data_IF_679220004388
#
_entry.id   IF_679220004388
#
_cell.length_a   1.000
_cell.length_b   1.000
_cell.length_c   1.000
_cell.angle_alpha   90.00
_cell.angle_beta   90.00
_cell.angle_gamma   90.00
#
_symmetry.space_group_name_H-M   'P 1'
#
loop_
_entity.id
_entity.type
_entity.pdbx_description
1 polymer ?
#
# COMPACT_ATOMS: atom_id res chain seq x y z
N UNK A 1 -3.73 -4.73 -19.05
CA UNK A 1 -5.69 -4.64 -18.43
C UNK A 1 -6.29 -5.56 -17.84
N UNK A 2 -6.05 -7.32 -18.39
CA UNK A 2 -6.70 -8.37 -17.73
C UNK A 2 -5.86 -9.00 -16.83
N UNK A 3 -4.74 -8.32 -16.82
CA UNK A 3 -3.80 -9.38 -15.63
C UNK A 3 -3.70 -8.61 -14.20
N UNK A 4 -4.00 -7.06 -14.39
CA UNK A 4 -4.34 -5.79 -13.60
C UNK A 4 -5.22 -6.32 -12.75
N UNK A 5 -6.68 -6.33 -13.29
CA UNK A 5 -8.01 -6.70 -12.70
C UNK A 5 -7.89 -8.42 -12.44
N UNK A 6 -7.02 -9.69 -12.76
CA UNK A 6 -6.94 -10.80 -12.12
C UNK A 6 -6.20 -10.50 -10.98
N UNK A 7 -5.09 -9.43 -10.56
CA UNK A 7 -4.24 -9.13 -9.29
C UNK A 7 -5.39 -9.10 -8.32
N UNK A 8 -6.13 -7.76 -8.82
CA UNK A 8 -7.05 -7.06 -7.81
C UNK A 8 -8.05 -8.08 -7.44
N UNK A 9 -8.37 -9.10 -8.08
CA UNK A 9 -10.10 -9.85 -7.86
C UNK A 9 -9.11 -11.19 -7.21
N UNK A 10 -7.87 -11.75 -7.15
CA UNK A 10 -7.30 -12.49 -6.17
C UNK A 10 -6.74 -11.81 -4.23
N UNK A 11 -7.14 -10.35 -4.37
CA UNK A 11 -6.52 -9.71 -3.26
C UNK A 11 -7.89 -9.45 -2.35
N UNK A 12 -8.70 -9.60 -3.32
CA UNK A 12 -10.21 -9.37 -2.70
C UNK A 12 -11.27 -10.35 -1.46
N UNK A 13 -10.90 -11.51 -2.02
CA UNK A 13 -11.08 -12.65 -1.60
C UNK A 13 -10.56 -12.72 -0.14
N UNK A 14 -9.01 -12.55 -0.08
CA UNK A 14 -8.10 -12.73 1.51
C UNK A 14 -8.54 -11.85 2.44
N UNK A 15 -9.32 -10.54 2.23
CA UNK A 15 -9.54 -9.01 2.76
C UNK A 15 -10.92 -9.33 3.60
N UNK A 16 -11.62 -10.15 3.39
CA UNK A 16 -12.93 -10.27 4.05
C UNK A 16 -13.02 -10.58 5.31
N UNK A 17 -11.90 -11.48 5.32
CA UNK A 17 -12.10 -12.49 7.01
C UNK A 17 -11.17 -11.99 8.04
N UNK A 18 -10.29 -10.51 7.71
CA UNK A 18 -9.22 -10.40 8.76
C UNK A 18 -9.91 -9.28 10.13
N UNK A 19 -11.04 -8.80 10.47
CA UNK A 19 -11.57 -8.06 11.22
C UNK A 19 -12.27 -8.84 12.60
N UNK A 20 -11.74 -10.04 12.88
CA UNK A 20 -12.34 -11.04 14.16
C UNK A 20 -11.49 -11.85 15.19
N UNK A 21 -9.98 -11.82 14.71
CA UNK A 21 -9.66 -12.98 14.79
C UNK A 21 -8.54 -12.29 16.73
N UNK A 22 -8.40 -10.85 17.01
CA UNK A 22 -7.69 -10.49 17.73
C UNK A 22 -8.93 -10.35 18.98
N UNK A 23 -9.58 -10.86 19.80
CA UNK A 23 -10.04 -10.85 20.78
C UNK A 23 -10.28 -12.05 21.34
N UNK A 24 -9.26 -12.07 22.75
CA UNK A 24 -8.44 -13.26 23.42
C UNK A 24 -9.20 -14.12 24.01
N UNK A 25 -8.89 -15.66 24.17
CA UNK A 25 -8.96 -16.59 25.12
C UNK A 25 -7.76 -17.83 25.14
N UNK A 26 -7.41 -18.10 25.83
CA UNK A 26 -6.39 -19.53 25.84
C UNK A 26 -6.97 -20.95 25.60
N UNK A 27 -7.48 -20.39 24.53
CA UNK A 27 -8.74 -21.75 23.54
C UNK A 27 -7.83 -22.57 22.41
N UNK A 28 -7.55 -23.57 22.42
CA UNK A 28 -6.73 -24.00 21.07
C UNK A 28 -7.41 -23.72 20.28
N UNK A 29 -6.62 -23.05 18.92
CA UNK A 29 -7.61 -22.25 17.73
C UNK A 29 -8.51 -22.94 17.12
N UNK A 30 -9.46 -22.75 16.78
CA UNK A 30 -9.88 -23.25 15.84
C UNK A 30 -9.19 -24.22 14.32
N UNK A 31 -9.64 -25.34 13.61
CA UNK A 31 -9.14 -25.78 12.57
C UNK A 31 -9.46 -24.28 11.46
N UNK A 32 -10.19 -23.64 11.53
CA UNK A 32 -10.82 -22.50 10.75
C UNK A 32 -9.66 -21.10 10.96
N UNK A 33 -9.43 -21.35 12.13
CA UNK A 33 -8.33 -20.27 12.53
C UNK A 33 -6.72 -20.60 12.59
N UNK A 34 -6.33 -21.61 12.31
CA UNK A 34 -5.15 -22.53 12.19
C UNK A 34 -4.96 -22.31 10.00
N UNK A 35 -6.17 -22.09 9.47
CA UNK A 35 -6.08 -21.92 7.90
C UNK A 35 -5.60 -21.15 7.42
N UNK A 36 -6.46 -20.04 8.31
CA UNK A 36 -6.40 -18.40 8.01
C UNK A 36 -5.21 -17.81 8.38
N UNK A 37 -4.12 -18.34 9.53
CA UNK A 37 -2.98 -18.04 9.77
C UNK A 37 -2.28 -19.08 8.59
N UNK A 38 -2.30 -19.67 8.16
CA UNK A 38 -1.60 -20.30 7.31
C UNK A 38 -1.69 -19.61 5.94
N UNK A 39 -3.06 -19.39 5.64
CA UNK A 39 -3.04 -18.64 4.39
C UNK A 39 -2.34 -17.06 4.69
N UNK A 40 -2.17 -16.35 5.74
CA UNK A 40 -1.96 -15.18 6.01
C UNK A 40 0.10 -15.18 5.95
N UNK A 41 0.35 -16.40 6.22
CA UNK A 41 1.51 -16.67 6.08
C UNK A 41 2.09 -16.90 4.72
N UNK A 42 1.41 -17.77 3.67
CA UNK A 42 1.77 -17.79 2.67
C UNK A 42 1.39 -16.52 1.61
N UNK A 43 0.78 -15.77 2.28
CA UNK A 43 0.17 -14.49 1.55
C UNK A 43 2.15 -13.40 1.89
N UNK A 44 1.94 -13.56 3.24
CA UNK A 44 3.41 -12.62 3.31
C UNK A 44 4.75 -13.38 2.67
N UNK A 45 4.14 -14.62 2.43
CA UNK A 45 5.98 -15.16 1.70
C UNK A 45 5.69 -14.55 0.14
N UNK A 46 4.55 -14.60 -0.36
CA UNK A 46 4.47 -14.29 -1.88
C UNK A 46 4.62 -12.50 -1.97
N UNK A 47 4.18 -12.13 -1.10
CA UNK A 47 4.27 -10.69 -1.01
C UNK A 47 5.70 -9.54 -0.25
N UNK A 48 6.60 -10.18 -0.28
CA UNK A 48 7.80 -9.90 0.85
C UNK A 48 8.92 -9.16 -0.57
N UNK A 49 8.01 -8.66 -1.68
CA UNK A 49 9.60 -8.16 -2.50
C UNK A 49 9.42 -6.41 -1.74
N UNK A 50 10.36 -5.67 -2.37
CA UNK A 50 10.59 -4.14 -2.02
C UNK A 50 11.00 -3.00 -2.81
N UNK A 51 10.04 -2.78 -3.58
CA UNK A 51 10.28 -1.67 -4.79
C UNK A 51 11.04 -0.01 -4.07
N UNK A 52 11.10 0.00 -2.71
CA UNK A 52 11.96 1.14 -2.53
C UNK A 52 12.67 0.21 -1.58
N UNK A 53 14.00 1.51 -1.26
CA UNK A 53 14.43 1.07 -0.04
C UNK A 53 15.25 2.94 0.60
N UNK A 54 15.17 2.86 1.68
CA UNK A 54 14.23 1.31 3.05
C UNK A 54 12.99 1.02 2.42
N UNK A 55 12.41 -0.26 2.71
CA UNK A 55 11.58 -0.77 2.74
C UNK A 55 10.76 -0.19 4.28
N UNK A 56 9.36 -0.09 3.06
CA UNK A 56 8.20 0.03 3.94
C UNK A 56 7.70 -0.42 4.77
N UNK A 57 7.50 -0.30 5.97
CA UNK A 57 7.41 -1.44 7.27
C UNK A 57 6.15 -2.04 7.65
N UNK A 58 5.03 -1.10 6.97
CA UNK A 58 3.44 -1.12 7.25
C UNK A 58 3.22 -1.75 5.43
N UNK A 59 3.77 -2.20 4.79
CA UNK A 59 3.74 -2.47 3.48
C UNK A 59 3.89 -4.03 3.61
N UNK A 60 3.19 -5.12 2.41
CA UNK A 60 3.52 -5.98 1.56
C UNK A 60 3.35 -5.80 0.12
N UNK A 61 4.36 -6.68 -0.54
CA UNK A 61 4.74 -6.09 -1.76
C UNK A 61 4.83 -7.13 -2.65
N UNK A 62 4.40 -7.32 -4.19
CA UNK A 62 4.55 -8.20 -4.80
C UNK A 62 5.19 -7.11 -5.91
N UNK A 63 6.14 -7.30 -7.00
CA UNK A 63 6.97 -6.68 -7.77
C UNK A 63 6.60 -7.93 -9.00
N UNK A 64 5.86 -7.19 -10.13
CA UNK A 64 4.96 -7.29 -11.18
C UNK A 64 6.07 -7.37 -12.18
N UNK A 65 6.41 -8.29 -13.77
CA UNK A 65 7.18 -8.36 -14.62
C UNK A 65 7.78 -6.66 -14.97
N UNK A 66 6.47 -6.15 -14.87
CA UNK A 66 7.21 -4.92 -15.63
C UNK A 66 7.30 -3.96 -14.64
N UNK A 67 7.50 -4.30 -13.71
CA UNK A 67 8.77 -3.82 -12.13
C UNK A 67 7.25 -2.95 -11.60
N UNK A 68 5.97 -2.69 -12.24
CA UNK A 68 4.69 -2.36 -11.28
C UNK A 68 4.51 -2.99 -10.30
N UNK A 69 3.84 -2.44 -9.14
CA UNK A 69 3.87 -3.38 -7.95
C UNK A 69 2.02 -3.20 -7.63
N UNK A 70 2.14 -4.41 -7.13
CA UNK A 70 0.84 -4.90 -6.07
C UNK A 70 0.83 -4.71 -4.20
N UNK A 71 -0.04 -3.67 -3.79
CA UNK A 71 0.18 -3.60 -2.43
C UNK A 71 -0.35 -4.13 -1.14
N UNK A 72 -0.13 -4.47 -0.09
CA UNK A 72 -1.03 -4.62 0.98
C UNK A 72 -0.67 -2.84 2.18
N UNK A 73 -1.37 -2.28 2.49
CA UNK A 73 -0.85 -0.87 3.48
C UNK A 73 -1.89 -1.15 4.89
N UNK A 74 -1.07 -1.12 5.75
CA UNK A 74 -1.55 -1.55 7.21
C UNK A 74 -1.27 -0.56 8.16
N UNK A 75 -2.65 -0.36 8.89
CA UNK A 75 -2.23 0.69 9.91
C UNK A 75 -0.90 0.91 10.71
N UNK A 76 -0.30 0.03 10.74
CA UNK A 76 1.38 -0.45 11.16
C UNK A 76 1.99 -0.98 10.98
N UNK A 77 3.25 -0.87 11.36
CA UNK A 77 4.45 -2.16 10.72
C UNK A 77 3.57 -3.55 10.69
N UNK A 78 3.76 -4.45 9.77
CA UNK A 78 3.36 -5.61 9.10
C UNK A 78 4.09 -6.74 10.72
N UNK A 79 4.88 -6.50 11.20
CA UNK A 79 5.35 -7.33 12.40
C UNK A 79 4.45 -6.74 13.55
N UNK A 80 3.57 -5.89 13.83
CA UNK A 80 2.75 -6.00 14.93
C UNK A 80 1.62 -6.38 15.07
N UNK A 81 0.85 -6.55 15.67
CA UNK A 81 -0.54 -6.52 15.51
C UNK A 81 -1.47 -5.14 14.63
N UNK A 82 -1.74 -5.58 13.26
CA UNK A 82 -1.94 -4.30 12.48
C UNK A 82 -2.77 -4.97 11.26
N UNK A 83 -3.59 -4.35 10.87
CA UNK A 83 -4.71 -4.06 9.98
C UNK A 83 -4.39 -3.63 8.42
N UNK A 84 -4.83 -4.46 7.51
CA UNK A 84 -4.87 -3.90 6.53
C UNK A 84 -6.19 -2.67 6.25
N UNK A 85 -5.60 -1.62 5.91
CA UNK A 85 -6.58 -0.61 5.79
C UNK A 85 -6.78 -0.10 4.05
N UNK A 86 -5.69 -0.35 3.08
CA UNK A 86 -5.99 0.14 1.57
C UNK A 86 -4.81 -1.18 1.20
N UNK A 87 -5.59 -1.39 0.17
CA UNK A 87 -4.62 -2.38 -1.03
C UNK A 87 -4.06 -1.31 -2.09
N UNK A 88 -3.37 -1.48 -3.20
CA UNK A 88 -2.93 -0.20 -3.83
C UNK A 88 -1.96 -0.90 -5.06
N UNK A 89 -1.86 -0.10 -5.86
CA UNK A 89 -0.72 -0.29 -7.01
C UNK A 89 0.21 1.26 -7.33
N UNK A 90 1.73 0.28 -7.59
CA UNK A 90 2.57 1.25 -7.49
C UNK A 90 3.19 1.10 -8.84
N UNK A 91 3.48 2.25 -10.04
CA UNK A 91 3.91 2.10 -11.11
C UNK A 91 5.81 2.81 -10.95
N UNK A 92 6.17 2.10 -12.13
CA UNK A 92 7.95 2.77 -12.32
C UNK A 92 7.65 4.27 -12.72
N UNK A 93 8.18 5.27 -12.27
CA UNK A 93 8.08 6.53 -12.64
C UNK A 93 8.93 7.22 -12.38
N UNK A 94 8.82 8.95 -12.41
CA UNK A 94 9.99 10.05 -12.71
C UNK A 94 8.98 10.59 -11.68
N UNK A 95 9.81 11.37 -10.58
CA UNK A 95 9.09 12.54 -9.68
C UNK A 95 9.12 13.85 -10.37
N UNK A 96 8.05 14.44 -11.55
CA UNK A 96 7.59 14.91 -12.65
C UNK A 96 6.65 15.29 -12.74
N UNK A 97 5.93 16.25 -12.86
CA UNK A 97 4.41 16.85 -12.87
C UNK A 97 3.62 15.89 -14.52
N UNK A 98 4.91 16.06 -15.57
CA UNK A 98 5.05 15.16 -16.79
C UNK A 98 4.28 13.91 -16.53
N UNK A 99 5.06 13.39 -15.63
CA UNK A 99 4.75 11.70 -15.73
C UNK A 99 4.20 11.24 -14.46
N UNK A 100 3.54 12.06 -13.06
CA UNK A 100 2.54 11.94 -12.82
C UNK A 100 0.98 12.24 -13.63
N UNK A 101 0.72 12.71 -14.39
CA UNK A 101 -0.46 12.85 -16.09
C UNK A 101 -0.10 11.87 -17.21
N UNK A 102 1.19 11.55 -17.00
CA UNK A 102 0.97 10.33 -18.17
C UNK A 102 0.62 9.04 -17.22
N UNK A 103 1.13 8.95 -16.20
CA UNK A 103 0.62 7.30 -15.30
C UNK A 103 -0.94 7.59 -14.81
N UNK A 104 -1.38 8.67 -14.47
CA UNK A 104 -2.65 9.02 -14.45
C UNK A 104 -3.60 8.58 -16.25
N UNK A 105 -2.79 9.09 -16.93
CA UNK A 105 -3.78 8.88 -18.47
C UNK A 105 -3.70 7.06 -18.48
N UNK A 106 -2.87 6.24 -17.80
CA UNK A 106 -2.43 5.32 -18.85
C UNK A 106 -2.63 4.41 -17.64
N UNK A 107 -3.25 4.51 -16.53
CA UNK A 107 -3.54 3.71 -15.61
C UNK A 107 -4.78 4.01 -14.63
N UNK A 108 -5.04 4.73 -14.72
CA UNK A 108 -6.39 5.86 -14.33
C UNK A 108 -5.72 6.72 -13.34
N UNK A 109 -6.90 7.78 -12.73
CA UNK A 109 -6.34 8.08 -11.64
C UNK A 109 -6.21 7.87 -10.56
N UNK A 110 -5.61 8.56 -9.34
CA UNK A 110 -5.27 8.13 -8.09
C UNK A 110 -3.88 8.02 -7.47
N UNK A 111 -3.00 8.06 -8.38
CA UNK A 111 -1.41 8.29 -8.12
C UNK A 111 -1.11 9.32 -8.16
N UNK A 112 -1.30 10.01 -6.83
CA UNK A 112 -1.47 11.09 -6.27
C UNK A 112 -0.20 11.13 -5.31
N UNK A 113 0.50 10.00 -5.24
CA UNK A 113 1.93 9.81 -3.89
C UNK A 113 3.00 8.85 -4.20
N UNK A 114 4.24 9.53 -4.52
CA UNK A 114 5.49 9.34 -4.72
C UNK A 114 6.23 9.12 -3.62
N UNK A 115 6.91 7.83 -3.93
CA UNK A 115 8.12 7.67 -2.87
C UNK A 115 9.58 7.10 -4.19
N UNK A 116 11.01 7.97 -3.48
CA UNK A 116 11.79 7.65 -4.74
C UNK A 116 12.54 5.76 -4.47
N UNK A 117 13.01 5.52 -4.93
CA UNK A 117 13.32 4.17 -5.33
C UNK A 117 14.11 4.12 -3.93
N UNK A 118 15.09 4.94 -3.87
CA UNK A 118 16.28 4.62 -2.62
C UNK A 118 16.60 6.41 -2.62
N UNK A 119 16.89 6.02 -1.24
CA UNK A 119 17.41 7.36 -0.19
C UNK A 119 17.93 6.67 0.78
N UNK A 120 19.46 7.82 1.07
CA UNK A 120 20.22 7.45 1.61
C UNK A 120 19.78 7.08 3.42
N UNK A 121 20.06 5.93 4.46
CA UNK A 121 19.68 6.23 5.29
C UNK A 121 18.70 5.14 5.77
N UNK A 122 17.69 4.44 6.79
CA UNK A 122 17.10 4.06 7.30
C UNK A 122 15.40 4.21 8.02
N UNK A 123 15.41 5.26 7.57
CA UNK A 123 14.41 6.41 7.54
C UNK A 123 13.15 6.11 6.58
N UNK A 124 12.14 4.76 6.20
CA UNK A 124 10.71 4.90 5.14
C UNK A 124 10.47 6.12 4.45
N UNK A 125 9.97 7.26 5.57
CA UNK A 125 9.62 8.04 5.43
C UNK A 125 10.80 9.03 4.31
N UNK A 126 11.35 9.50 4.62
CA UNK A 126 12.82 10.23 4.02
C UNK A 126 12.40 9.79 2.31
N UNK A 127 11.54 8.92 1.82
CA UNK A 127 11.26 8.91 0.36
C UNK A 127 10.07 9.66 0.01
N UNK A 128 9.22 10.01 0.70
CA UNK A 128 8.19 10.83 0.24
C UNK A 128 8.98 11.97 -0.41
N UNK A 129 7.96 12.10 -1.93
CA UNK A 129 8.34 13.01 -2.85
C UNK A 129 9.92 12.75 -3.55
N UNK A 130 10.44 13.77 -3.48
CA UNK A 130 11.63 13.97 -3.91
C UNK A 130 12.20 15.52 -4.76
N UNK A 131 13.73 15.43 -5.36
CA UNK A 131 13.32 16.30 -6.34
C UNK A 131 12.86 16.08 -7.56
N UNK A 132 12.49 17.03 -8.88
CA UNK A 132 12.41 17.09 -9.85
C UNK A 132 13.07 16.05 -10.86
N UNK A 133 12.59 14.88 -11.49
CA UNK A 133 13.03 13.64 -11.95
C UNK A 133 13.44 12.75 -11.09
N UNK A 134 13.76 12.79 -9.93
CA UNK A 134 13.93 11.62 -9.80
C UNK A 134 13.33 10.64 -9.22
N UNK A 135 13.71 9.07 -9.86
CA UNK A 135 13.68 7.70 -9.92
C UNK A 135 12.85 7.34 -8.47
N UNK A 136 12.03 6.94 -9.04
CA UNK A 136 10.88 6.39 -7.90
C UNK A 136 9.57 5.43 -8.25
N UNK A 137 8.39 5.78 -7.44
CA UNK A 137 7.32 4.80 -8.04
C UNK A 137 5.82 5.82 -7.85
N UNK A 138 4.81 5.64 -8.35
CA UNK A 138 3.84 6.27 -8.18
C UNK A 138 2.68 5.66 -7.99
N UNK A 139 2.07 6.15 -6.27
CA UNK A 139 1.44 4.71 -5.98
C UNK A 139 -0.29 5.54 -5.60
N UNK A 140 -1.08 4.39 -5.95
CA UNK A 140 -2.34 4.51 -5.86
C UNK A 140 -2.82 3.98 -4.80
N UNK A 141 -3.74 4.66 -3.81
CA UNK A 141 -3.81 3.44 -2.04
C UNK A 141 -5.88 3.52 -2.91
N UNK A 142 -6.06 2.54 -2.33
CA UNK A 142 -7.48 1.96 -2.28
C UNK A 142 -8.03 1.44 -1.33
N UNK A 143 -8.38 2.24 -0.44
CA UNK A 143 -9.39 1.97 0.97
C UNK A 143 -10.45 0.95 0.79
N UNK A 144 -9.86 -0.05 1.51
CA UNK A 144 -10.98 -1.33 1.24
C UNK A 144 -11.91 -1.36 2.94
N UNK A 145 -12.10 -0.29 3.38
CA UNK A 145 -13.05 -0.22 4.63
C UNK A 145 -12.86 1.18 4.81
N UNK A 146 -14.09 1.37 5.55
CA UNK A 146 -14.04 2.97 6.45
C UNK A 146 -12.65 3.25 6.83
N UNK A 147 -12.08 4.52 6.82
CA UNK A 147 -11.05 4.73 7.53
C UNK A 147 -11.26 5.86 7.96
N UNK A 148 -11.56 6.14 9.91
CA UNK A 148 -11.95 7.55 10.52
C UNK A 148 -10.43 8.40 10.23
N UNK A 149 -11.76 9.78 10.39
CA UNK A 149 -10.66 10.44 10.59
C UNK A 149 -9.84 10.35 12.32
N UNK A 150 -8.10 10.62 12.20
CA UNK A 150 -6.95 10.29 13.79
C UNK A 150 -5.80 10.65 12.97
N UNK A 151 -5.34 9.88 14.25
CA UNK A 151 -3.83 9.89 13.99
C UNK A 151 -3.69 8.42 13.43
N UNK A 152 -2.68 8.47 12.45
CA UNK A 152 -2.04 7.42 11.32
C UNK A 152 -1.08 6.96 12.48
N UNK A 153 -0.22 7.63 12.91
CA UNK A 153 0.83 6.82 13.72
C UNK A 153 0.70 6.18 14.89
N UNK A 154 -0.55 6.26 15.16
CA UNK A 154 -1.35 5.92 16.62
C UNK A 154 -2.12 4.66 15.88
N UNK A 155 -2.68 4.80 14.69
CA UNK A 155 -3.47 3.69 13.83
C UNK A 155 -4.57 4.02 14.23
N UNK A 156 -5.12 5.64 14.36
CA UNK A 156 -6.45 5.38 14.80
C UNK A 156 -7.25 5.99 13.99
N UNK A 157 -6.73 6.23 12.36
CA UNK A 157 -7.54 7.09 11.46
C UNK A 157 -6.41 7.79 10.44
N UNK A 158 -6.45 8.54 9.90
CA UNK A 158 -6.25 9.25 9.09
C UNK A 158 -6.08 10.60 9.53
N UNK A 159 -5.29 11.78 9.14
CA UNK A 159 -5.36 13.10 9.32
C UNK A 159 -5.95 13.98 8.89
N UNK A 160 -5.99 13.65 7.15
CA UNK A 160 -6.90 14.28 6.17
C UNK A 160 -8.22 14.17 6.15
N UNK A 161 -9.26 13.25 7.25
CA UNK A 161 -10.32 13.41 7.42
C UNK A 161 -10.61 11.67 6.96
N UNK A 162 -11.85 11.41 7.18
CA UNK A 162 -12.42 10.21 7.06
C UNK A 162 -12.71 9.23 5.58
N UNK A 163 -12.02 8.63 5.13
CA UNK A 163 -11.87 7.72 4.02
C UNK A 163 -13.18 6.77 3.98
N UNK A 164 -13.76 6.91 2.98
CA UNK A 164 -14.87 5.24 2.63
C UNK A 164 -14.18 4.54 1.80
N UNK A 165 -14.56 3.33 1.60
CA UNK A 165 -13.84 2.64 0.58
C UNK A 165 -13.79 2.85 -0.79
N UNK A 166 -12.37 3.04 -1.46
CA UNK A 166 -12.20 3.49 -3.34
C UNK A 166 -10.99 3.87 -2.98
N UNK A 167 -11.00 4.68 -4.61
CA UNK A 167 -9.64 5.34 -4.13
C UNK A 167 -9.40 6.34 -3.74
N UNK A 168 -8.31 6.29 -2.80
CA UNK A 168 -8.25 7.62 -1.74
C UNK A 168 -7.73 8.77 -2.36
N UNK A 169 -7.91 9.35 -2.59
CA UNK A 169 -7.47 10.76 -3.64
C UNK A 169 -6.56 11.67 -2.55
N UNK A 170 -6.97 11.54 -1.72
CA UNK A 170 -6.37 12.50 -0.70
C UNK A 170 -5.27 11.83 0.42
N UNK A 171 -4.88 10.29 -0.09
CA UNK A 171 -3.56 9.95 0.41
C UNK A 171 -2.04 10.29 1.09
N UNK A 172 -1.92 11.08 1.38
CA UNK A 172 -0.21 11.62 1.71
C UNK A 172 0.13 12.14 0.22
N UNK A 173 -0.70 13.17 -0.88
CA UNK A 173 -0.47 13.51 -1.68
C UNK A 173 1.07 14.35 -2.28
N UNK A 174 1.82 14.26 -3.11
CA UNK A 174 3.06 14.28 -3.49
C UNK A 174 2.80 15.44 -4.73
N UNK A 175 2.75 16.58 -4.30
CA UNK A 175 2.74 17.74 -5.33
C UNK A 175 3.95 17.52 -6.37
N UNK A 176 4.02 17.17 -7.73
CA UNK A 176 5.58 16.86 -8.28
C UNK A 176 5.62 18.06 -9.19
N UNK A 177 6.89 18.98 -9.08
CA UNK A 177 7.30 20.03 -9.82
C UNK A 177 7.21 19.86 -11.30
N UNK A 178 7.48 21.09 -12.15
CA UNK A 178 7.45 20.67 -13.66
C UNK A 178 9.10 20.49 -13.25
N UNK A 179 9.40 19.18 -14.66
CA UNK A 179 10.90 18.64 -14.42
C UNK A 179 11.29 19.85 -15.63
N UNK A 180 12.75 20.11 -15.34
CA UNK A 180 13.61 20.65 -16.82
C UNK A 180 13.52 19.39 -18.32
#
# INVERSE_FOLDING_TARGET
MREILLGLAIVGVLVIGIGLLFAGSGGKLSPRDQALINEMQQLRQFMNDSPTQPPLPDHLYKILEDGSTVFLHFNKPVSQDSMVLWMGASVPGKFCKADQDKVAKTYGPGYVHFHQKFVPGTDPNAGHGGKGGEDGYWYRHIAITNIPKGDMMAGTGVPWGPVSPGIDMNFMPTPAPDCP
#
